data_IF_837357173944
#
_entry.id   IF_837357173944
#
_cell.length_a   1.000
_cell.length_b   1.000
_cell.length_c   1.000
_cell.angle_alpha   90.00
_cell.angle_beta   90.00
_cell.angle_gamma   90.00
#
_symmetry.space_group_name_H-M   'P 1'
#
loop_
_entity.id
_entity.type
_entity.pdbx_description
1 polymer ?
#
# COMPACT_ATOMS: atom_id res chain seq x y z
N UNK A 1 27.27 20.61 14.14
CA UNK A 1 27.53 19.84 13.45
C UNK A 1 25.59 19.13 13.10
N UNK A 2 24.89 19.95 12.53
CA UNK A 2 23.47 19.62 12.14
C UNK A 2 23.14 17.91 12.14
N UNK A 3 23.01 17.17 12.89
CA UNK A 3 22.41 15.99 12.84
C UNK A 3 21.44 15.96 11.63
N UNK A 4 21.68 15.54 10.61
CA UNK A 4 20.82 15.62 9.06
C UNK A 4 19.37 15.03 9.72
N UNK A 5 18.65 14.68 9.50
CA UNK A 5 17.21 14.64 9.55
C UNK A 5 17.21 13.31 8.44
N UNK A 6 17.65 11.70 9.11
CA UNK A 6 17.52 10.67 8.43
C UNK A 6 16.41 11.00 7.47
N UNK A 7 14.89 11.01 8.08
CA UNK A 7 13.65 11.58 7.34
C UNK A 7 13.57 12.25 5.72
N UNK A 8 13.13 11.35 5.02
CA UNK A 8 12.81 12.14 3.32
C UNK A 8 12.13 13.34 3.58
N UNK A 9 12.88 14.42 2.82
CA UNK A 9 11.95 15.67 2.96
C UNK A 9 10.51 15.52 2.11
N UNK A 10 10.22 14.31 0.99
CA UNK A 10 9.42 14.23 0.40
C UNK A 10 8.53 13.83 1.71
N UNK A 11 8.81 13.36 2.85
CA UNK A 11 7.89 12.71 3.48
C UNK A 11 7.33 13.90 4.22
N UNK A 12 8.11 14.92 4.52
CA UNK A 12 7.33 15.81 5.03
C UNK A 12 6.41 16.54 4.24
N UNK A 13 6.66 16.93 3.16
CA UNK A 13 5.85 17.43 1.85
C UNK A 13 4.14 16.69 2.07
N UNK A 14 4.17 15.11 2.15
CA UNK A 14 3.10 14.46 1.61
C UNK A 14 2.42 14.31 3.06
N UNK A 15 2.75 14.12 4.10
CA UNK A 15 2.21 14.12 5.29
C UNK A 15 1.82 15.22 5.84
N UNK A 16 2.84 16.58 5.90
CA UNK A 16 1.52 18.38 5.78
C UNK A 16 0.40 18.24 4.75
N UNK A 17 0.64 17.69 3.83
CA UNK A 17 -0.88 17.89 2.90
C UNK A 17 -1.63 16.85 3.21
N UNK A 18 -1.30 15.64 3.46
CA UNK A 18 -2.03 14.49 3.68
C UNK A 18 -2.91 15.07 5.02
N UNK A 19 -2.59 15.97 6.68
CA UNK A 19 -2.89 16.57 7.66
C UNK A 19 -3.65 17.62 7.19
N UNK A 20 -3.86 18.18 6.41
CA UNK A 20 -4.71 19.13 5.67
C UNK A 20 -5.97 18.97 5.23
N UNK A 21 -5.74 17.70 4.21
CA UNK A 21 -6.70 17.52 3.30
C UNK A 21 -6.94 15.85 3.56
N UNK A 22 -7.39 15.17 4.49
CA UNK A 22 -7.62 14.01 5.01
C UNK A 22 -8.53 13.22 4.01
N UNK A 23 -8.96 13.61 3.04
CA UNK A 23 -9.67 12.67 1.86
C UNK A 23 -8.95 12.69 1.16
N UNK A 24 -7.65 13.48 0.81
CA UNK A 24 -6.60 12.89 -0.53
C UNK A 24 -6.08 11.31 0.04
N UNK A 25 -6.92 10.41 0.21
CA UNK A 25 -6.34 9.34 0.36
C UNK A 25 -6.16 7.82 -1.04
N UNK A 26 -6.74 8.70 -2.03
CA UNK A 26 -6.83 7.84 -3.14
C UNK A 26 -5.85 8.33 -4.07
N UNK A 27 -5.36 7.30 -4.33
CA UNK A 27 -4.10 7.69 -5.97
C UNK A 27 -4.26 5.94 -6.70
N UNK A 28 -3.50 6.74 -7.86
CA UNK A 28 -3.55 5.79 -9.00
C UNK A 28 -2.44 4.53 -8.96
N UNK A 29 -2.30 3.51 -8.65
CA UNK A 29 -1.40 2.39 -8.85
C UNK A 29 -1.16 2.01 -10.12
N UNK A 30 -0.27 2.25 -10.68
CA UNK A 30 0.38 1.35 -11.94
C UNK A 30 1.11 -0.42 -11.54
N UNK A 31 0.72 -0.91 -12.36
CA UNK A 31 1.44 -2.61 -12.33
C UNK A 31 1.61 -2.67 -13.40
N UNK A 32 2.67 -3.70 -13.32
CA UNK A 32 2.65 -4.25 -15.28
C UNK A 32 2.40 -6.03 -15.31
N UNK A 33 1.34 -6.43 -16.44
CA UNK A 33 0.96 -7.61 -16.04
C UNK A 33 1.77 -8.25 -17.25
N UNK A 34 2.70 -9.70 -16.51
CA UNK A 34 3.71 -10.24 -17.66
C UNK A 34 2.82 -11.32 -18.32
N UNK A 35 1.79 -11.91 -18.25
CA UNK A 35 1.13 -12.75 -18.26
C UNK A 35 0.78 -12.40 -20.10
N UNK A 36 1.64 -13.52 -20.98
CA UNK A 36 1.27 -13.52 -22.29
C UNK A 36 2.55 -13.08 -22.55
N UNK A 37 2.35 -13.13 -24.22
CA UNK A 37 3.60 -12.24 -25.32
C UNK A 37 4.45 -10.94 -24.97
N UNK A 38 3.78 -10.32 -24.67
CA UNK A 38 3.92 -8.71 -24.40
C UNK A 38 3.48 -7.86 -22.55
N UNK A 39 4.51 -7.56 -22.23
CA UNK A 39 3.94 -6.44 -20.63
C UNK A 39 2.55 -5.57 -21.41
N UNK A 40 2.16 -5.68 -20.41
CA UNK A 40 0.97 -4.64 -20.65
C UNK A 40 0.96 -4.15 -19.16
N UNK A 41 0.98 -2.38 -19.17
CA UNK A 41 0.69 -1.74 -17.92
C UNK A 41 -0.49 -1.95 -17.63
N UNK A 42 -1.03 -2.01 -16.33
CA UNK A 42 -2.38 -1.51 -15.61
C UNK A 42 -2.36 -0.81 -14.72
N UNK A 43 -3.70 0.00 -14.50
CA UNK A 43 -4.10 0.99 -13.70
C UNK A 43 -5.01 0.76 -13.03
N UNK A 44 -5.38 1.22 -11.37
CA UNK A 44 -6.12 1.37 -10.68
C UNK A 44 -6.27 2.08 -9.72
N UNK A 45 -7.25 2.80 -8.79
CA UNK A 45 -7.20 3.47 -7.67
C UNK A 45 -7.03 2.82 -6.41
N UNK A 46 -6.56 3.10 -5.23
CA UNK A 46 -6.18 2.27 -4.11
C UNK A 46 -6.67 3.30 -3.16
N UNK A 47 -6.21 3.14 -1.75
CA UNK A 47 -6.39 4.01 -0.98
C UNK A 47 -5.51 4.17 -0.11
N UNK A 48 -4.87 4.83 0.18
CA UNK A 48 -3.54 4.91 1.17
C UNK A 48 -4.37 4.75 2.59
N UNK A 49 -3.90 3.54 3.84
CA UNK A 49 -3.99 3.59 4.93
C UNK A 49 -3.50 3.94 6.15
N UNK A 50 -1.58 4.18 5.84
CA UNK A 50 -1.08 4.96 6.22
C UNK A 50 0.09 4.61 6.42
N UNK A 51 1.13 5.29 6.77
CA UNK A 51 3.00 5.38 6.69
C UNK A 51 3.31 4.52 7.88
N UNK A 52 4.12 3.88 7.74
CA UNK A 52 5.13 3.36 8.87
C UNK A 52 6.46 4.07 8.64
N UNK A 53 7.16 4.35 9.47
CA UNK A 53 7.80 5.61 9.41
C UNK A 53 9.36 4.60 10.77
N UNK A 54 8.93 3.47 11.33
CA UNK A 54 10.23 2.41 11.71
C UNK A 54 11.28 2.77 11.34
N UNK A 55 11.91 2.75 10.18
CA UNK A 55 12.85 3.47 9.66
C UNK A 55 13.22 4.98 8.89
N UNK A 56 13.99 5.67 9.88
CA UNK A 56 13.67 7.14 9.37
C UNK A 56 14.23 7.33 7.66
N UNK A 57 14.84 6.51 6.98
CA UNK A 57 15.13 6.85 5.84
C UNK A 57 14.44 6.16 4.83
N UNK A 58 13.68 5.15 5.33
CA UNK A 58 12.27 4.16 4.46
C UNK A 58 11.31 3.99 4.94
N UNK A 59 10.30 5.10 4.95
CA UNK A 59 9.19 4.93 5.20
C UNK A 59 8.69 4.09 4.75
N UNK A 60 7.32 3.55 4.78
CA UNK A 60 6.41 2.59 3.95
C UNK A 60 5.40 3.08 3.65
N UNK A 61 4.72 3.08 2.53
CA UNK A 61 3.21 3.43 2.46
C UNK A 61 2.44 2.45 2.33
N UNK A 62 1.31 2.03 3.02
CA UNK A 62 0.36 1.19 2.98
C UNK A 62 -0.77 1.10 2.54
N UNK A 63 -1.12 0.16 1.92
CA UNK A 63 -2.53 0.10 1.27
C UNK A 63 -2.99 -1.17 1.46
N UNK A 64 -4.31 -1.52 1.07
CA UNK A 64 -4.96 -2.45 1.04
C UNK A 64 -5.52 -3.45 -0.13
N UNK A 65 -5.38 -4.89 -0.37
CA UNK A 65 -5.82 -5.30 -1.44
C UNK A 65 -6.28 -7.16 -1.08
N UNK A 66 -7.80 -7.44 -1.90
CA UNK A 66 -7.95 -8.90 -2.14
C UNK A 66 -6.73 -9.58 -2.53
N UNK A 67 -6.31 -10.36 -2.03
CA UNK A 67 -4.83 -11.55 -2.85
C UNK A 67 -5.25 -11.81 -3.65
N UNK A 68 -6.43 -12.83 -4.24
CA UNK A 68 -7.02 -13.18 -5.54
C UNK A 68 -7.24 -12.25 -6.77
N UNK A 69 -6.80 -10.75 -6.79
CA UNK A 69 -6.90 -9.70 -7.32
C UNK A 69 -5.79 -10.02 -8.57
N UNK A 70 -6.23 -9.53 -9.79
CA UNK A 70 -5.36 -9.36 -10.88
C UNK A 70 -3.69 -8.69 -10.21
N UNK A 71 -4.13 -7.68 -9.63
CA UNK A 71 -3.27 -6.55 -9.05
C UNK A 71 -2.13 -7.40 -8.24
N UNK A 72 -2.46 -8.18 -7.13
CA UNK A 72 -1.87 -9.14 -6.59
C UNK A 72 -0.97 -9.78 -7.07
N UNK A 73 -1.84 -10.39 -8.15
CA UNK A 73 -0.82 -11.60 -8.97
C UNK A 73 0.55 -11.03 -10.08
N UNK A 74 0.02 -9.42 -10.56
CA UNK A 74 1.06 -8.78 -11.32
C UNK A 74 1.77 -7.97 -10.34
N UNK A 75 1.70 -8.10 -9.55
CA UNK A 75 2.84 -7.97 -8.04
C UNK A 75 4.35 -8.45 -8.17
N UNK A 76 3.37 -10.11 -8.01
CA UNK A 76 4.12 -11.02 -7.43
C UNK A 76 5.17 -11.45 -8.36
N UNK A 77 4.30 -11.63 -9.82
CA UNK A 77 5.11 -12.18 -11.31
C UNK A 77 5.65 -11.01 -11.84
N UNK A 78 5.89 -10.08 -11.08
CA UNK A 78 7.07 -9.34 -11.54
C UNK A 78 8.49 -9.81 -11.61
N UNK A 79 9.19 -9.50 -12.46
CA UNK A 79 10.94 -10.65 -12.79
C UNK A 79 11.56 -9.81 -11.39
N UNK A 80 11.38 -8.71 -11.46
CA UNK A 80 12.15 -8.04 -10.29
C UNK A 80 12.32 -8.27 -8.86
N UNK A 81 12.97 -8.55 -8.22
CA UNK A 81 13.18 -9.26 -6.88
C UNK A 81 14.29 -7.64 -5.78
N UNK A 82 14.73 -6.85 -6.50
CA UNK A 82 15.31 -5.55 -5.96
C UNK A 82 15.17 -5.00 -6.86
N UNK A 83 14.26 -4.62 -7.63
CA UNK A 83 14.15 -3.19 -8.06
C UNK A 83 12.33 -2.69 -7.95
N UNK A 84 12.09 -1.53 -8.85
CA UNK A 84 10.65 -1.39 -8.44
C UNK A 84 9.85 -2.67 -9.48
N UNK A 85 8.42 -2.32 -8.80
CA UNK A 85 7.79 -3.44 -8.84
C UNK A 85 6.39 -3.03 -9.31
N UNK A 86 6.22 -1.03 -9.10
CA UNK A 86 4.80 -0.41 -9.09
C UNK A 86 5.40 0.80 -9.19
N UNK A 87 4.46 1.74 -9.77
CA UNK A 87 4.39 3.10 -10.17
C UNK A 87 3.34 3.68 -8.90
N UNK A 88 3.25 4.97 -8.32
CA UNK A 88 1.81 5.33 -7.98
C UNK A 88 1.81 6.69 -8.58
N UNK A 89 0.73 7.28 -9.27
CA UNK A 89 0.90 8.59 -9.53
C UNK A 89 -0.53 9.00 -8.64
N UNK A 90 -0.43 10.01 -7.69
CA UNK A 90 -0.82 10.67 -6.24
C UNK A 90 -1.22 12.17 -6.70
N UNK A 91 -2.51 12.78 -7.28
CA UNK A 91 -2.70 13.97 -7.87
C UNK A 91 -3.48 14.36 -6.65
N UNK A 92 -3.06 15.58 -5.90
CA UNK A 92 -4.07 16.12 -4.56
C UNK A 92 -4.18 17.57 -5.02
N UNK A 93 -5.82 17.95 -5.23
CA UNK A 93 -6.10 18.24 -6.61
C UNK A 93 -6.01 20.19 -5.29
N UNK A 94 -6.43 19.91 -4.25
CA UNK A 94 -6.43 20.72 -3.11
C UNK A 94 -5.11 21.86 -3.10
N UNK A 95 -4.16 21.41 -3.32
CA UNK A 95 -2.58 21.89 -3.09
C UNK A 95 -2.59 21.80 -4.88
N UNK A 96 -2.87 21.52 -5.78
CA UNK A 96 -2.22 21.43 -7.07
C UNK A 96 -0.89 20.93 -7.37
N UNK A 97 -0.82 19.96 -6.68
CA UNK A 97 0.55 18.96 -6.80
C UNK A 97 0.39 17.88 -7.00
N UNK A 98 1.22 17.01 -7.89
CA UNK A 98 1.77 15.74 -8.00
C UNK A 98 2.76 15.30 -7.40
N UNK A 99 2.46 13.79 -6.80
CA UNK A 99 3.64 12.65 -6.09
C UNK A 99 3.73 11.65 -7.39
N UNK A 100 4.41 11.60 -7.51
CA UNK A 100 5.06 10.07 -8.50
C UNK A 100 5.82 9.59 -7.73
N UNK A 101 5.71 7.92 -7.47
CA UNK A 101 6.48 7.28 -6.36
C UNK A 101 6.73 5.97 -7.07
N UNK A 102 7.94 5.75 -7.51
CA UNK A 102 8.79 4.65 -8.16
C UNK A 102 8.53 3.96 -6.49
N UNK A 103 8.30 1.98 -6.40
CA UNK A 103 7.94 1.57 -5.30
C UNK A 103 8.57 -0.18 -5.73
N UNK A 104 9.24 -0.09 -4.73
CA UNK A 104 8.81 -2.01 -4.29
C UNK A 104 7.70 -2.00 -3.36
N UNK A 105 6.83 -3.21 -4.10
CA UNK A 105 5.97 -3.50 -3.28
C UNK A 105 5.97 -4.90 -3.18
N UNK A 106 5.74 -4.93 -1.39
CA UNK A 106 5.51 -6.30 -0.99
C UNK A 106 4.69 -6.52 -0.79
N UNK A 107 3.94 -7.52 -0.32
CA UNK A 107 2.60 -8.44 -0.66
C UNK A 107 2.51 -9.16 0.39
N UNK A 108 1.70 -8.63 1.76
CA UNK A 108 2.03 -9.68 3.27
C UNK A 108 0.82 -10.22 3.15
N UNK A 109 -0.22 -11.59 2.83
CA UNK A 109 -1.46 -12.36 2.63
C UNK A 109 -1.65 -12.87 4.32
N UNK A 110 -2.66 -13.89 4.26
CA UNK A 110 -2.98 -13.67 5.93
C UNK A 110 -1.74 -15.22 6.14
N UNK A 111 -1.44 -15.19 7.26
CA UNK A 111 0.00 -16.44 7.72
C UNK A 111 -0.53 -18.03 7.09
N UNK A 112 -2.01 -18.36 6.50
CA UNK A 112 -2.31 -19.31 6.10
C UNK A 112 -2.34 -19.38 4.43
N UNK A 113 -1.81 -18.38 3.85
CA UNK A 113 -1.89 -18.11 2.39
C UNK A 113 -0.46 -18.76 1.94
N UNK A 114 -0.28 -19.83 1.23
CA UNK A 114 1.10 -19.96 0.75
C UNK A 114 2.24 -18.58 0.66
N UNK A 115 1.78 -17.63 -0.12
CA UNK A 115 2.97 -16.53 -0.21
C UNK A 115 3.49 -15.86 1.09
N UNK A 116 2.76 -16.17 1.78
CA UNK A 116 2.88 -15.52 3.31
C UNK A 116 4.67 -15.68 3.53
N UNK A 117 4.62 -16.87 3.26
CA UNK A 117 6.49 -17.32 3.40
C UNK A 117 7.46 -16.22 2.77
N UNK A 118 6.79 -16.05 1.61
CA UNK A 118 7.65 -15.22 0.63
C UNK A 118 8.23 -13.97 0.85
N UNK A 119 7.10 -13.32 2.02
CA UNK A 119 7.23 -11.95 3.01
C UNK A 119 8.52 -12.26 3.36
N UNK A 120 9.42 -10.77 3.16
CA UNK A 120 10.65 -10.22 3.46
C UNK A 120 10.75 -9.68 5.16
N UNK A 121 9.79 -10.61 6.11
CA UNK A 121 10.10 -10.16 7.61
C UNK A 121 10.96 -9.54 8.15
N UNK A 122 12.35 -10.03 7.86
CA UNK A 122 13.72 -9.30 8.69
C UNK A 122 14.39 -8.42 7.92
N UNK A 123 13.79 -8.33 6.61
CA UNK A 123 14.71 -6.75 5.97
C UNK A 123 13.56 -6.01 5.97
N UNK A 124 12.18 -6.12 6.42
CA UNK A 124 11.34 -4.80 6.64
C UNK A 124 11.38 -4.51 8.30
N UNK A 125 11.39 -5.51 8.87
CA UNK A 125 11.24 -5.35 10.30
C UNK A 125 12.97 -4.75 11.01
N UNK A 126 13.85 -5.03 9.91
CA UNK A 126 15.36 -4.46 10.18
C UNK A 126 15.34 -2.98 10.46
N UNK A 127 15.79 -2.53 11.72
CA UNK A 127 16.10 -1.24 11.80
C UNK A 127 17.73 -0.66 11.99
N UNK A 128 18.20 -0.74 10.50
CA UNK A 128 19.91 -0.34 10.33
C UNK A 128 20.09 1.01 10.52
N UNK A 129 19.87 1.55 12.05
CA UNK A 129 19.88 3.00 12.42
C UNK A 129 20.19 3.70 13.72
N UNK A 130 19.17 2.85 14.57
CA UNK A 130 18.93 2.95 15.80
C UNK A 130 17.46 3.74 16.18
N UNK A 131 16.83 3.78 17.59
CA UNK A 131 15.52 3.87 17.51
C UNK A 131 14.72 3.38 16.22
N UNK A 132 13.59 2.32 16.50
CA UNK A 132 12.56 2.33 15.94
C UNK A 132 11.79 3.48 16.29
N UNK A 133 10.56 3.78 15.34
CA UNK A 133 9.48 4.42 15.68
C UNK A 133 8.46 3.80 16.56
N UNK A 134 7.54 4.28 17.41
CA UNK A 134 7.33 3.73 18.26
C UNK A 134 5.75 2.36 17.50
N UNK A 135 5.98 2.52 16.31
CA UNK A 135 4.91 1.77 15.14
C UNK A 135 5.27 0.48 14.36
N UNK A 136 6.76 -0.09 14.69
CA UNK A 136 7.54 -0.47 13.79
C UNK A 136 7.10 -2.04 14.17
N UNK A 137 6.45 -3.10 13.52
CA UNK A 137 6.49 -4.16 13.75
C UNK A 137 7.83 -4.95 13.40
N UNK A 138 7.65 -5.90 14.46
CA UNK A 138 9.69 -6.13 14.85
C UNK A 138 9.40 -7.91 14.14
N UNK A 139 7.97 -8.66 14.67
CA UNK A 139 7.94 -10.07 14.32
C UNK A 139 6.91 -10.37 13.57
N UNK A 140 6.68 -11.91 13.51
CA UNK A 140 5.84 -12.12 12.15
C UNK A 140 4.50 -11.74 12.55
N UNK A 141 4.24 -12.43 13.95
CA UNK A 141 3.33 -11.73 14.48
C UNK A 141 2.73 -10.48 14.70
N UNK A 142 3.33 -9.46 15.22
CA UNK A 142 3.12 -7.86 15.04
C UNK A 142 2.89 -7.36 13.96
N UNK A 143 3.04 -7.99 12.85
CA UNK A 143 2.95 -7.68 11.20
C UNK A 143 1.56 -8.36 10.71
N UNK A 144 1.56 -9.43 11.43
CA UNK A 144 0.02 -9.90 11.74
C UNK A 144 -1.05 -9.44 12.08
N UNK A 145 -0.59 -8.71 13.48
CA UNK A 145 -1.67 -7.82 14.29
C UNK A 145 -1.76 -6.33 13.59
N UNK A 146 -0.87 -6.29 12.81
CA UNK A 146 -1.01 -4.89 11.83
C UNK A 146 -1.99 -5.17 10.69
N UNK A 147 -1.97 -6.72 10.20
CA UNK A 147 -3.19 -6.89 9.27
C UNK A 147 -4.55 -6.84 9.58
N UNK A 148 -4.90 -7.66 10.81
CA UNK A 148 -6.25 -7.40 11.53
C UNK A 148 -6.08 -6.26 11.84
N UNK A 149 -5.66 -5.04 12.33
CA UNK A 149 -6.09 -3.80 12.74
C UNK A 149 -6.61 -2.80 11.82
N UNK A 150 -5.76 -3.46 10.73
CA UNK A 150 -6.14 -2.50 9.29
C UNK A 150 -7.15 -3.14 8.76
N UNK A 151 -7.72 -4.42 8.88
CA UNK A 151 -8.98 -4.74 8.69
C UNK A 151 -9.70 -4.40 9.30
N UNK A 152 -9.40 -4.47 10.48
CA UNK A 152 -10.78 -3.83 11.65
C UNK A 152 -10.91 -2.25 11.16
N UNK A 153 -9.77 -1.54 11.02
CA UNK A 153 -10.41 -0.34 11.12
C UNK A 153 -11.05 0.48 9.40
N UNK A 154 -11.22 -0.52 8.83
CA UNK A 154 -11.95 -0.67 7.33
C UNK A 154 -13.51 -0.58 7.37
N UNK A 155 -13.97 0.51 6.68
CA UNK A 155 -15.72 0.50 7.61
C UNK A 155 -16.56 -0.92 6.44
N UNK A 156 -17.60 -0.96 7.12
CA UNK A 156 -17.99 -2.77 7.35
C UNK A 156 -18.44 -2.94 5.72
N UNK A 157 -18.91 -2.46 5.07
CA UNK A 157 -19.31 -2.53 3.55
C UNK A 157 -17.79 -3.09 3.01
N UNK A 158 -16.77 -2.23 2.99
CA UNK A 158 -15.67 -2.64 2.77
C UNK A 158 -14.89 -4.27 3.28
N UNK A 159 -14.74 -4.45 4.43
CA UNK A 159 -14.38 -5.70 4.84
C UNK A 159 -15.29 -7.05 4.57
N UNK A 160 -16.53 -6.66 4.34
CA UNK A 160 -17.68 -7.34 3.65
C UNK A 160 -17.22 -7.68 1.76
N UNK A 161 -16.48 -6.75 1.41
CA UNK A 161 -15.85 -7.14 0.04
C UNK A 161 -14.59 -7.94 -0.09
N UNK A 162 -14.35 -8.40 1.02
CA UNK A 162 -13.02 -9.83 0.77
C UNK A 162 -14.08 -11.04 0.92
N UNK A 163 -15.03 -10.93 1.49
CA UNK A 163 -15.74 -12.48 1.45
C UNK A 163 -16.88 -12.59 0.32
N UNK A 164 -16.40 -11.85 -0.85
CA UNK A 164 -17.26 -11.86 -1.84
C UNK A 164 -17.13 -12.75 -3.11
N UNK A 165 -17.38 -13.40 -4.07
CA UNK A 165 -16.53 -14.13 -5.13
C UNK A 165 -15.03 -13.06 -5.68
N UNK A 166 -14.21 -13.92 -6.45
CA UNK A 166 -12.83 -13.25 -6.86
C UNK A 166 -12.75 -12.00 -7.31
N UNK A 167 -12.30 -11.06 -6.95
CA UNK A 167 -12.73 -9.95 -7.87
C UNK A 167 -12.19 -9.71 -9.08
N UNK A 168 -13.00 -9.73 -10.14
CA UNK A 168 -12.59 -9.64 -12.10
C UNK A 168 -13.19 -11.21 -12.57
N UNK A 169 -13.55 -12.03 -11.78
CA UNK A 169 -14.09 -13.27 -12.02
C UNK A 169 -15.67 -12.66 -12.85
N UNK A 170 -15.93 -13.56 -13.82
CA UNK A 170 -17.11 -13.48 -14.64
C UNK A 170 -18.31 -13.54 -13.74
N UNK A 171 -19.28 -12.98 -13.64
CA UNK A 171 -20.49 -13.05 -13.02
C UNK A 171 -21.80 -13.37 -13.82
N UNK A 172 -22.50 -14.74 -13.96
CA UNK A 172 -22.98 -15.35 -14.86
C UNK A 172 -24.86 -14.46 -14.86
N UNK A 173 -25.20 -14.44 -13.55
CA UNK A 173 -26.17 -13.55 -13.32
C UNK A 173 -26.00 -12.29 -12.48
N UNK A 174 -26.25 -11.27 -12.20
CA UNK A 174 -26.34 -9.98 -11.89
C UNK A 174 -27.05 -10.02 -10.11
N UNK A 175 -28.06 -11.02 -10.58
CA UNK A 175 -29.05 -10.76 -9.34
C UNK A 175 -28.23 -11.93 -8.39
N UNK A 176 -27.41 -12.40 -8.62
CA UNK A 176 -26.49 -13.19 -7.47
C UNK A 176 -25.63 -12.16 -6.44
N UNK A 177 -25.43 -10.92 -7.25
CA UNK A 177 -24.91 -10.12 -6.07
C UNK A 177 -25.69 -9.97 -4.98
N UNK A 178 -27.05 -9.89 -5.05
CA UNK A 178 -27.52 -9.42 -3.81
C UNK A 178 -27.37 -10.19 -2.49
N UNK A 179 -27.01 -11.20 -3.20
CA UNK A 179 -26.42 -12.92 -2.40
C UNK A 179 -25.52 -12.58 -0.99
N UNK A 180 -24.92 -11.55 -1.79
CA UNK A 180 -23.59 -11.41 -0.74
C UNK A 180 -23.47 -10.67 -0.01
N UNK A 181 -22.58 -11.16 1.15
CA UNK A 181 -22.34 -10.31 2.75
C UNK A 181 -22.24 -8.54 1.68
N UNK A 182 -22.83 -8.08 2.41
CA UNK A 182 -23.26 -6.43 2.83
C UNK A 182 -22.52 -5.41 3.04
N UNK A 183 -22.32 -6.43 4.52
CA UNK A 183 -21.58 -5.31 5.75
C UNK A 183 -20.91 -6.78 6.89
N UNK A 184 -19.46 -6.72 7.41
CA UNK A 184 -18.96 -7.89 8.36
C UNK A 184 -18.77 -6.57 9.22
N UNK A 185 -19.05 -7.44 10.68
CA UNK A 185 -18.15 -6.78 11.91
C UNK A 185 -16.72 -6.95 11.52
N UNK A 186 -15.96 -6.16 12.47
CA UNK A 186 -14.46 -6.43 13.05
C UNK A 186 -14.32 -8.01 13.42
N UNK A 187 -13.29 -8.43 13.22
CA UNK A 187 -12.39 -9.59 13.78
C UNK A 187 -12.67 -9.63 15.74
N UNK A 188 -12.89 -10.75 15.83
CA UNK A 188 -13.32 -10.81 17.40
C UNK A 188 -15.17 -10.16 17.85
N UNK A 189 -15.61 -9.51 17.13
CA UNK A 189 -17.08 -9.41 17.17
C UNK A 189 -18.32 -9.70 16.48
N UNK A 190 -18.17 -10.62 15.92
CA UNK A 190 -18.60 -11.60 15.07
C UNK A 190 -19.80 -12.25 16.22
N UNK A 191 -21.14 -11.90 15.96
CA UNK A 191 -21.89 -12.80 16.96
C UNK A 191 -23.06 -13.82 16.61
N UNK A 192 -22.80 -14.33 15.40
CA UNK A 192 -23.14 -15.57 14.24
C UNK A 192 -22.12 -16.62 13.67
N UNK A 193 -22.41 -17.20 13.85
CA UNK A 193 -21.88 -18.49 13.10
C UNK A 193 -21.20 -18.58 11.68
N UNK A 194 -22.48 -17.63 11.14
CA UNK A 194 -22.15 -16.96 9.34
C UNK A 194 -21.18 -16.31 9.95
N UNK A 195 -21.33 -15.23 10.45
CA UNK A 195 -20.44 -13.86 10.82
C UNK A 195 -19.46 -14.57 10.48
N UNK A 196 -18.68 -15.48 11.82
CA UNK A 196 -17.50 -15.80 12.02
C UNK A 196 -16.91 -16.21 10.64
N UNK A 197 -17.52 -17.34 9.97
CA UNK A 197 -17.18 -17.99 8.62
C UNK A 197 -16.94 -17.21 7.72
N UNK A 198 -17.75 -15.94 7.26
CA UNK A 198 -17.58 -14.82 6.84
C UNK A 198 -16.58 -13.91 6.80
N UNK A 199 -16.39 -13.55 8.14
CA UNK A 199 -14.91 -13.05 8.07
C UNK A 199 -13.44 -13.09 8.66
N UNK A 200 -13.93 -14.58 8.97
CA UNK A 200 -12.67 -15.76 8.85
C UNK A 200 -12.29 -15.94 7.21
N UNK A 201 -13.03 -15.96 6.25
CA UNK A 201 -12.93 -15.74 4.79
C UNK A 201 -12.50 -14.51 4.07
N UNK A 202 -13.15 -13.81 4.67
CA UNK A 202 -12.78 -12.05 4.67
C UNK A 202 -11.22 -12.07 5.01
N UNK A 203 -10.64 -12.28 5.89
CA UNK A 203 -9.69 -12.09 6.64
C UNK A 203 -8.19 -13.04 5.50
N UNK A 204 -8.73 -14.02 5.69
CA UNK A 204 -7.87 -15.02 4.39
C UNK A 204 -7.65 -14.49 2.96
N UNK A 205 -8.63 -13.63 2.43
CA UNK A 205 -8.37 -13.32 1.58
C UNK A 205 -7.72 -11.42 1.49
N UNK A 206 -7.98 -10.77 2.55
CA UNK A 206 -7.23 -9.83 2.93
C UNK A 206 -5.74 -9.36 3.16
N UNK A 207 -5.38 -8.67 2.50
CA UNK A 207 -3.93 -8.51 2.50
C UNK A 207 -3.16 -6.95 2.36
N UNK A 208 -2.07 -6.79 3.09
CA UNK A 208 -1.69 -5.42 2.62
C UNK A 208 -0.31 -5.60 1.89
N UNK A 209 -0.65 -4.21 0.89
CA UNK A 209 0.72 -3.79 0.24
C UNK A 209 1.65 -2.61 1.17
N UNK A 210 2.80 -3.46 0.81
CA UNK A 210 3.72 -2.62 1.44
C UNK A 210 4.92 -1.97 0.16
N UNK A 211 4.41 -0.60 0.10
CA UNK A 211 4.86 0.58 -0.61
C UNK A 211 5.98 1.01 0.01
N UNK A 212 7.41 0.44 -0.32
CA UNK A 212 8.73 0.65 -0.45
C UNK A 212 9.30 1.90 -1.43
N UNK A 213 9.38 3.19 -1.28
CA UNK A 213 9.42 4.19 -1.87
C UNK A 213 11.09 4.43 -2.05
N UNK A 214 11.44 4.00 -3.78
CA UNK A 214 13.00 3.96 -4.24
C UNK A 214 12.89 5.47 -5.02
N UNK A 215 12.25 5.51 -5.65
CA UNK A 215 11.93 7.18 -6.31
C UNK A 215 10.93 8.15 -5.60
N UNK A 216 10.92 9.14 -5.95
CA UNK A 216 9.59 10.48 -5.46
C UNK A 216 10.08 11.43 -6.07
N UNK A 217 8.83 11.99 -7.07
CA UNK A 217 8.56 12.89 -8.00
C UNK A 217 7.89 13.94 -7.83
N UNK A 218 8.24 14.53 -7.38
CA UNK A 218 6.90 15.48 -6.97
C UNK A 218 6.58 17.19 -7.44
N UNK A 219 5.73 17.43 -8.26
CA UNK A 219 4.92 18.60 -9.04
C UNK A 219 4.52 19.32 -8.36
N UNK A 220 4.85 21.06 -8.27
CA UNK A 220 3.93 21.91 -7.72
C UNK A 220 3.55 22.83 -8.42
N UNK A 221 2.29 22.55 -9.45
CA UNK A 221 1.79 23.03 -10.51
C UNK A 221 0.98 24.36 -9.73
N UNK A 222 0.73 24.47 -8.71
CA UNK A 222 -0.36 25.90 -7.81
C UNK A 222 0.54 27.13 -8.22
N UNK A 223 2.05 26.75 -8.52
CA UNK A 223 2.82 28.08 -8.27
C UNK A 223 3.45 28.41 -9.41
N UNK A 224 3.98 30.14 -9.89
CA UNK A 224 4.88 30.34 -10.92
C UNK A 224 6.13 30.68 -10.69
N UNK A 225 6.73 30.72 -11.62
CA UNK A 225 6.86 28.94 -12.40
C UNK A 225 6.64 27.98 -11.34
N UNK A 226 6.27 26.98 -12.10
CA UNK A 226 6.08 25.88 -11.61
C UNK A 226 7.56 25.39 -10.99
N UNK A 227 7.32 24.45 -9.87
CA UNK A 227 8.59 23.09 -9.27
C UNK A 227 8.62 22.09 -9.60
N UNK A 228 9.76 21.17 -9.33
CA UNK A 228 9.52 19.85 -9.74
C UNK A 228 11.38 19.55 -8.70
N UNK A 229 10.91 18.46 -7.85
CA UNK A 229 11.74 18.03 -7.47
C UNK A 229 11.89 16.37 -7.23
N UNK A 230 12.91 15.86 -7.68
CA UNK A 230 13.05 14.44 -7.63
C UNK A 230 14.36 14.32 -6.34
N UNK A 231 13.66 13.34 -5.60
CA UNK A 231 14.35 12.44 -4.84
C UNK A 231 14.63 10.76 -5.22
N UNK A 232 16.06 10.57 -5.09
CA UNK A 232 16.18 9.13 -5.61
C UNK A 232 16.74 8.09 -4.18
N UNK A 233 16.57 7.11 -3.47
CA UNK A 233 17.02 6.36 -2.65
C UNK A 233 18.31 5.35 -2.97
N UNK A 234 19.04 5.63 -2.50
CA UNK A 234 20.83 4.89 -2.98
C UNK A 234 20.71 3.70 -1.79
N UNK A 235 19.97 3.07 -1.05
CA UNK A 235 19.71 2.53 0.52
C UNK A 235 20.21 2.83 1.46
N UNK A 236 20.53 3.76 1.39
CA UNK A 236 20.71 4.36 3.21
C UNK A 236 20.37 5.91 3.02
N UNK A 237 20.19 6.72 2.39
CA UNK A 237 20.16 8.06 2.04
C UNK A 237 19.19 8.58 0.80
N UNK A 238 18.57 9.55 1.07
CA UNK A 238 17.58 10.12 -0.34
C UNK A 238 18.47 11.26 -0.61
N UNK A 239 18.91 11.44 -2.31
CA UNK A 239 19.61 12.28 -3.01
C UNK A 239 18.84 13.26 -3.34
N UNK A 240 18.29 14.54 -3.50
CA UNK A 240 17.30 15.70 -3.30
C UNK A 240 17.90 16.20 -4.99
N UNK A 241 17.05 16.18 -5.93
CA UNK A 241 17.35 17.36 -6.94
C UNK A 241 15.97 17.89 -7.52
N UNK A 242 16.41 19.23 -7.76
CA UNK A 242 15.39 20.04 -8.47
C UNK A 242 15.41 19.77 -9.88
N UNK A 243 14.70 19.56 -10.59
CA UNK A 243 14.25 19.46 -12.10
C UNK A 243 13.50 20.80 -12.84
N UNK A 244 13.96 20.70 -14.12
CA UNK A 244 12.48 21.40 -15.13
C UNK A 244 11.26 20.61 -14.72
N UNK A 245 10.19 21.59 -14.40
CA UNK A 245 8.70 21.14 -14.52
C UNK A 245 8.49 20.91 -15.47
#
# INVERSE_FOLDING_TARGET
>A
MSTLSLSPRWLGHLTTILSEHKKATTYALATVNTDGEFPIPRARHMVHRSILTSHPARPILISTTDVRSPKAHQLRSHPSTKGPTAEVAWWIAEEVVQFRILARVHVLPAPSHPLHSDFSFSELSQNSGGDSGPDAPETAEDWEALRIKTFNNLVPPLRASFARPKPGSLLENPADADKWPQTLPEYGKEETEEEKKQVKEALANFTLLLLEPLNVDFAELGVVPNRRTQWNFDGQKWDEVTVVP
#
